data_IF_761700185628
#
_entry.id   IF_761700185628
#
_cell.length_a   1.000
_cell.length_b   1.000
_cell.length_c   1.000
_cell.angle_alpha   90.00
_cell.angle_beta   90.00
_cell.angle_gamma   90.00
#
_symmetry.space_group_name_H-M   'P 1'
#
loop_
_entity.id
_entity.type
_entity.pdbx_description
1 polymer ?
#
# COMPACT_ATOMS: atom_id res chain seq x y z
N UNK A 1 4.82 -19.46 11.21
CA UNK A 1 2.93 -19.99 12.18
C UNK A 1 3.98 -20.73 13.12
N UNK A 2 4.82 -21.57 13.16
CA UNK A 2 5.52 -22.30 13.70
C UNK A 2 6.47 -21.52 15.93
N UNK A 3 6.43 -20.17 15.44
CA UNK A 3 6.88 -18.84 16.28
C UNK A 3 5.32 -18.43 16.96
N UNK A 4 4.94 -18.56 16.77
CA UNK A 4 2.90 -17.58 16.94
C UNK A 4 2.73 -16.46 16.05
N UNK A 5 3.49 -16.06 15.69
CA UNK A 5 3.61 -14.50 14.45
C UNK A 5 4.94 -13.61 14.83
N UNK A 6 4.20 -12.28 14.55
CA UNK A 6 5.58 -11.65 14.61
C UNK A 6 5.35 -10.87 15.85
N UNK A 7 4.93 -10.65 16.49
CA UNK A 7 4.48 -10.48 18.28
C UNK A 7 5.71 -10.88 19.37
N UNK A 8 5.38 -12.42 18.81
CA UNK A 8 6.48 -13.26 19.73
C UNK A 8 7.58 -13.71 19.31
N UNK A 9 7.84 -13.84 17.32
CA UNK A 9 9.20 -13.47 16.94
C UNK A 9 9.94 -12.36 17.19
N UNK A 10 9.36 -11.35 17.61
CA UNK A 10 9.95 -9.88 17.63
C UNK A 10 9.86 -9.49 19.37
N UNK A 11 9.57 -10.38 20.14
CA UNK A 11 8.96 -9.87 21.48
C UNK A 11 8.82 -8.80 21.51
N UNK A 12 7.29 -8.38 20.88
CA UNK A 12 7.45 -6.79 21.00
C UNK A 12 5.53 -7.17 21.21
N UNK A 13 4.87 -6.07 22.10
CA UNK A 13 3.76 -6.24 22.18
C UNK A 13 2.80 -4.83 21.72
N UNK A 14 3.47 -3.96 20.79
CA UNK A 14 3.21 -2.73 19.96
C UNK A 14 2.12 -3.56 18.76
N UNK A 15 1.70 -2.24 18.39
CA UNK A 15 0.39 -2.87 16.85
C UNK A 15 1.67 -3.01 16.01
N UNK A 16 1.65 -4.06 15.21
CA UNK A 16 2.08 -4.34 14.23
C UNK A 16 1.53 -4.08 12.64
N UNK A 17 1.88 -3.51 11.46
CA UNK A 17 1.48 -2.93 10.32
C UNK A 17 2.80 -4.12 9.38
N UNK A 18 2.19 -4.92 8.77
CA UNK A 18 2.79 -5.30 7.60
C UNK A 18 2.57 -4.83 6.03
N UNK A 19 3.11 -4.60 5.30
CA UNK A 19 2.78 -4.50 4.04
C UNK A 19 2.45 -5.42 3.14
N UNK A 20 1.65 -5.44 2.00
CA UNK A 20 1.59 -6.24 1.00
C UNK A 20 2.42 -7.19 0.11
N UNK A 21 3.93 -6.62 0.18
CA UNK A 21 5.28 -7.28 -0.63
C UNK A 21 4.61 -7.03 -2.26
N UNK A 22 3.15 -6.59 -2.50
CA UNK A 22 3.52 -5.78 -3.74
C UNK A 22 4.86 -4.80 -4.26
N UNK A 23 5.31 -4.09 -3.43
CA UNK A 23 5.81 -3.04 -4.26
C UNK A 23 7.45 -3.80 -4.17
N UNK A 24 7.59 -4.48 -3.33
CA UNK A 24 8.92 -5.22 -2.94
C UNK A 24 9.59 -5.99 -4.38
N UNK A 25 8.40 -6.98 -4.32
CA UNK A 25 8.07 -8.22 -5.53
C UNK A 25 8.48 -7.11 -7.05
N UNK A 26 7.97 -6.17 -7.26
CA UNK A 26 8.02 -5.52 -8.04
C UNK A 26 8.90 -4.44 -8.33
N UNK A 27 9.30 -3.85 -7.52
CA UNK A 27 11.17 -3.43 -7.73
C UNK A 27 12.31 -3.75 -7.80
N UNK A 28 12.52 -5.10 -7.11
CA UNK A 28 13.73 -5.85 -6.76
C UNK A 28 14.04 -6.74 -7.68
N UNK A 29 12.79 -7.59 -8.44
CA UNK A 29 12.71 -8.08 -9.67
C UNK A 29 12.80 -8.10 -11.17
N UNK A 30 14.08 -7.89 -11.99
CA UNK A 30 14.04 -7.89 -13.12
C UNK A 30 13.08 -8.93 -14.40
N UNK A 31 12.48 -9.79 -13.79
CA UNK A 31 11.99 -10.84 -14.20
C UNK A 31 10.62 -10.93 -13.27
N UNK A 32 9.92 -9.62 -13.18
CA UNK A 32 8.45 -9.91 -12.84
C UNK A 32 7.85 -9.32 -13.92
N UNK A 33 6.64 -10.20 -14.16
CA UNK A 33 5.13 -9.91 -14.64
C UNK A 33 4.11 -9.37 -13.67
N UNK A 34 3.44 -8.50 -14.31
CA UNK A 34 2.25 -8.13 -13.20
C UNK A 34 1.12 -9.00 -14.64
N UNK A 35 0.27 -9.83 -13.77
CA UNK A 35 -0.90 -10.36 -14.38
C UNK A 35 -2.04 -10.08 -13.75
N UNK A 36 -2.96 -9.28 -14.16
CA UNK A 36 -4.19 -8.50 -13.40
C UNK A 36 -4.96 -10.03 -13.11
N UNK A 37 -5.05 -11.21 -13.29
CA UNK A 37 -6.34 -12.45 -12.43
C UNK A 37 -5.18 -12.91 -11.36
N UNK A 38 -4.30 -13.44 -12.02
CA UNK A 38 -3.31 -13.93 -11.41
C UNK A 38 -2.08 -12.74 -9.66
N UNK A 39 -1.66 -11.89 -10.29
CA UNK A 39 -1.04 -10.94 -9.13
C UNK A 39 0.27 -11.16 -9.98
N UNK A 40 1.34 -10.49 -8.98
CA UNK A 40 2.73 -10.32 -9.38
C UNK A 40 3.51 -11.94 -9.43
N UNK A 41 4.09 -12.23 -10.83
CA UNK A 41 4.83 -13.28 -10.57
C UNK A 41 6.10 -12.58 -10.97
N UNK A 42 7.12 -13.73 -10.13
CA UNK A 42 8.64 -13.47 -10.25
C UNK A 42 9.71 -14.62 -9.75
N UNK A 43 10.45 -14.63 -10.16
CA UNK A 43 11.19 -15.92 -10.04
C UNK A 43 12.12 -15.37 -8.42
N UNK A 44 12.33 -16.35 -7.64
CA UNK A 44 13.43 -16.51 -6.30
C UNK A 44 14.82 -16.55 -6.78
N UNK A 45 15.21 -15.14 -6.48
CA UNK A 45 16.71 -15.09 -6.86
C UNK A 45 18.07 -16.27 -6.19
N UNK A 46 17.05 -17.00 -5.33
CA UNK A 46 17.77 -18.04 -4.48
C UNK A 46 17.96 -19.42 -5.31
N UNK A 47 17.12 -19.80 -5.70
CA UNK A 47 16.66 -21.00 -6.54
C UNK A 47 15.61 -21.16 -7.98
N UNK A 48 15.33 -19.61 -8.45
CA UNK A 48 14.74 -19.43 -9.56
C UNK A 48 13.60 -20.10 -9.50
N UNK A 49 13.01 -20.88 -8.60
CA UNK A 49 11.27 -20.93 -8.68
C UNK A 49 10.41 -19.84 -8.95
N UNK A 50 9.51 -19.79 -9.57
CA UNK A 50 8.64 -18.83 -9.61
C UNK A 50 7.47 -18.71 -9.01
N UNK A 51 7.24 -17.94 -8.62
CA UNK A 51 6.24 -17.26 -7.12
C UNK A 51 4.86 -16.72 -8.17
N UNK A 52 3.69 -16.80 -6.86
CA UNK A 52 3.01 -16.03 -7.86
C UNK A 52 2.33 -15.31 -6.41
N UNK A 53 2.15 -13.84 -6.25
CA UNK A 53 1.84 -13.33 -5.39
C UNK A 53 0.41 -12.86 -5.76
N UNK A 54 -0.50 -13.55 -4.92
CA UNK A 54 -2.08 -12.68 -5.53
C UNK A 54 -2.11 -11.87 -4.41
N UNK A 55 -3.49 -10.99 -4.45
CA UNK A 55 -4.00 -10.35 -3.27
C UNK A 55 -4.31 -11.44 -2.52
N UNK A 56 -4.69 -12.24 -2.54
CA UNK A 56 -5.28 -13.20 -1.48
C UNK A 56 -4.03 -13.80 -0.60
N UNK A 57 -3.14 -14.34 -1.86
CA UNK A 57 -1.93 -15.23 -1.04
C UNK A 57 -1.09 -14.35 -0.33
N UNK A 58 -1.15 -12.86 -0.64
CA UNK A 58 -0.53 -11.58 0.39
C UNK A 58 -1.45 -11.14 1.78
N UNK A 59 -2.75 -11.28 1.81
CA UNK A 59 -3.77 -11.45 3.22
C UNK A 59 -3.26 -12.59 3.69
N UNK A 60 -3.52 -13.80 3.06
CA UNK A 60 -2.79 -15.34 4.07
C UNK A 60 -1.79 -15.02 4.63
N UNK A 61 -0.49 -14.50 4.02
CA UNK A 61 0.77 -14.06 4.29
C UNK A 61 0.51 -13.56 5.46
N UNK A 62 -0.05 -12.02 5.52
CA UNK A 62 -0.25 -11.51 6.53
C UNK A 62 -0.51 -11.78 7.90
N UNK A 63 -1.98 -12.91 7.35
CA UNK A 63 -2.43 -13.23 8.87
C UNK A 63 -1.90 -14.22 9.11
N UNK A 64 -0.80 -14.97 8.47
CA UNK A 64 -0.19 -16.26 9.05
C UNK A 64 1.23 -15.64 9.90
N UNK A 65 1.34 -13.76 9.34
CA UNK A 65 2.33 -12.96 10.46
C UNK A 65 1.72 -12.59 11.73
N UNK A 66 0.48 -12.75 11.78
CA UNK A 66 -0.64 -12.17 12.78
C UNK A 66 -0.43 -10.54 12.63
N UNK A 67 0.11 -9.77 11.89
CA UNK A 67 0.04 -8.69 12.00
C UNK A 67 -1.61 -7.58 12.36
N UNK A 68 -1.73 -6.40 13.16
CA UNK A 68 -2.75 -6.19 13.79
C UNK A 68 -3.35 -5.38 12.79
N UNK A 69 -2.42 -4.82 11.43
CA UNK A 69 -3.12 -3.93 10.79
C UNK A 69 -1.91 -4.43 9.39
N UNK A 70 -3.05 -4.98 8.41
CA UNK A 70 -2.91 -5.42 7.18
C UNK A 70 -3.12 -4.69 5.84
N UNK A 71 -2.13 -4.89 4.92
CA UNK A 71 -2.36 -4.03 3.99
C UNK A 71 -3.31 -4.67 2.24
N UNK A 72 -3.64 -3.97 1.62
CA UNK A 72 -4.33 -4.54 0.56
C UNK A 72 -2.76 -4.73 -0.48
N UNK A 73 -3.25 -5.50 -1.06
CA UNK A 73 -2.00 -5.71 -2.29
C UNK A 73 -2.64 -4.28 -3.54
N UNK A 74 -1.75 -3.89 -3.84
CA UNK A 74 -1.63 -2.39 -5.24
C UNK A 74 -0.53 -2.86 -6.39
N UNK A 75 -0.95 -2.43 -7.05
CA UNK A 75 0.35 -2.28 -8.23
C UNK A 75 0.93 -0.78 -8.02
N UNK A 76 2.08 -0.21 -8.13
CA UNK A 76 3.18 0.77 -7.41
C UNK A 76 3.90 1.27 -8.89
N UNK A 77 2.98 1.96 -10.37
CA UNK A 77 4.10 1.87 -10.93
C UNK A 77 5.45 2.91 -10.47
N UNK A 78 6.22 2.79 -11.40
CA UNK A 78 7.39 4.03 -11.66
C UNK A 78 7.14 4.92 -11.96
N UNK A 79 7.41 5.94 -11.22
CA UNK A 79 6.82 7.74 -11.41
C UNK A 79 6.92 7.36 -12.96
N UNK A 80 5.54 8.09 -13.46
CA UNK A 80 5.85 8.20 -14.80
C UNK A 80 4.57 9.50 -15.47
N UNK A 81 4.59 10.51 -15.84
CA UNK A 81 4.00 11.74 -16.34
C UNK A 81 2.27 10.89 -17.35
N UNK A 82 2.47 9.66 -17.69
CA UNK A 82 1.53 8.70 -18.35
C UNK A 82 0.08 8.70 -18.29
N UNK A 83 -0.56 9.35 -18.30
CA UNK A 83 -1.82 9.22 -17.74
C UNK A 83 -2.69 8.17 -17.75
N UNK A 84 -2.83 7.08 -18.95
CA UNK A 84 -3.59 6.10 -19.22
C UNK A 84 -2.69 5.30 -18.67
N UNK A 85 -1.44 4.99 -18.22
CA UNK A 85 -0.82 3.95 -17.78
C UNK A 85 -0.99 4.25 -16.56
N UNK A 86 -1.17 5.24 -15.47
CA UNK A 86 -0.97 5.66 -14.44
C UNK A 86 -2.70 5.27 -13.82
N UNK A 87 -3.70 5.74 -14.67
CA UNK A 87 -5.14 4.92 -14.66
C UNK A 87 -5.31 3.20 -14.86
N UNK A 88 -4.60 2.99 -15.46
CA UNK A 88 -4.97 1.59 -15.57
C UNK A 88 -3.96 0.41 -14.16
N UNK A 89 -3.18 1.19 -13.99
CA UNK A 89 -2.62 0.99 -12.89
C UNK A 89 -3.04 0.47 -11.23
N UNK A 90 -3.80 2.17 -11.33
CA UNK A 90 -4.91 2.96 -10.34
C UNK A 90 -6.55 1.85 -10.55
N UNK A 91 -6.87 1.52 -11.75
CA UNK A 91 -8.10 0.34 -12.00
C UNK A 91 -7.83 -1.27 -11.13
N UNK A 92 -6.35 -1.30 -11.40
CA UNK A 92 -5.97 -2.92 -11.01
C UNK A 92 -5.60 -2.71 -9.86
N UNK A 93 -5.32 -1.94 -9.20
CA UNK A 93 -4.99 -1.38 -8.22
C UNK A 93 -6.61 -1.93 -6.78
N UNK A 94 -7.21 -1.22 -7.67
CA UNK A 94 -8.98 -1.11 -7.23
C UNK A 94 -9.73 -2.23 -7.19
N UNK A 95 -9.56 -3.12 -8.15
CA UNK A 95 -9.85 -4.64 -8.24
C UNK A 95 -8.97 -5.52 -7.43
N UNK A 96 -7.91 -5.82 -6.86
CA UNK A 96 -6.88 -6.21 -6.47
C UNK A 96 -7.36 -5.87 -4.51
N UNK A 97 -7.24 -4.53 -4.54
CA UNK A 97 -8.03 -4.42 -3.06
C UNK A 97 -9.64 -4.43 -3.15
N UNK A 98 -10.46 -5.04 -3.65
CA UNK A 98 -11.23 -5.88 -3.38
C UNK A 98 -11.51 -6.64 -3.06
N UNK A 99 -10.58 -7.60 -4.14
CA UNK A 99 -9.97 -9.17 -4.06
C UNK A 99 -9.85 -9.20 -2.51
N UNK A 100 -8.35 -8.23 -1.86
CA UNK A 100 -8.24 -8.37 -0.83
C UNK A 100 -9.12 -8.70 0.33
N UNK A 101 -9.75 -7.48 0.27
CA UNK A 101 -10.76 -7.38 1.09
C UNK A 101 -11.73 -8.59 0.87
N UNK A 102 -12.25 -9.38 0.64
CA UNK A 102 -13.07 -10.64 0.37
C UNK A 102 -12.16 -11.60 0.85
N UNK A 103 -10.48 -12.03 0.87
CA UNK A 103 -10.11 -12.73 1.77
C UNK A 103 -9.44 -12.55 2.81
N UNK A 104 -9.30 -11.05 3.28
CA UNK A 104 -9.35 -10.66 5.01
C UNK A 104 -11.13 -11.17 5.40
N UNK A 105 -11.80 -10.96 4.97
CA UNK A 105 -13.25 -11.53 5.47
C UNK A 105 -13.73 -10.37 6.83
N UNK A 106 -14.45 -10.95 7.50
CA UNK A 106 -14.90 -10.25 8.72
C UNK A 106 -13.77 -10.48 9.56
N UNK A 107 -13.39 -9.60 9.84
CA UNK A 107 -12.07 -9.74 11.49
C UNK A 107 -12.29 -8.51 12.25
N UNK A 108 -12.73 -8.73 13.74
CA UNK A 108 -13.25 -7.44 14.28
C UNK A 108 -12.32 -6.98 15.68
N UNK A 109 -10.91 -7.94 15.16
CA UNK A 109 -9.61 -7.17 16.31
C UNK A 109 -8.51 -7.50 15.56
N UNK A 110 -8.28 -6.67 13.88
CA UNK A 110 -7.36 -6.56 12.62
C UNK A 110 -8.17 -5.25 11.89
N UNK A 111 -6.79 -4.51 11.66
CA UNK A 111 -7.71 -3.63 10.57
C UNK A 111 -6.91 -4.04 8.92
N UNK A 112 -7.72 -3.59 8.24
CA UNK A 112 -7.18 -4.00 6.43
C UNK A 112 -7.41 -2.19 6.08
N UNK A 113 -6.04 -2.13 5.39
CA UNK A 113 -5.87 -0.37 4.93
C UNK A 113 -5.90 -0.69 3.90
N UNK A 114 -6.89 0.33 2.99
CA UNK A 114 -6.95 0.73 1.52
C UNK A 114 -6.10 1.51 1.08
N UNK A 115 -4.96 1.33 -0.11
CA UNK A 115 -4.41 1.73 -0.80
C UNK A 115 -4.87 2.88 -1.82
N UNK A 116 -4.79 3.98 -1.32
CA UNK A 116 -4.98 5.10 -3.42
C UNK A 116 -3.61 5.22 -4.17
N UNK A 117 -4.23 4.95 -5.07
CA UNK A 117 -3.39 5.11 -6.53
C UNK A 117 -3.93 6.07 -7.09
N UNK A 118 -3.18 6.44 -8.08
CA UNK A 118 -3.22 7.45 -9.08
C UNK A 118 -2.56 8.77 -9.78
N UNK A 119 -0.68 8.48 -9.16
CA UNK A 119 0.19 9.19 -9.44
C UNK A 119 -0.01 10.44 -9.15
N UNK A 120 0.95 11.66 -9.55
CA UNK A 120 0.44 13.02 -9.56
C UNK A 120 -0.93 13.17 -9.87
N UNK A 121 -1.86 12.37 -10.47
CA UNK A 121 -3.02 13.01 -10.87
C UNK A 121 -4.40 13.51 -9.97
N UNK A 122 -4.53 13.90 -9.26
CA UNK A 122 -5.59 14.56 -8.56
C UNK A 122 -7.29 13.71 -8.79
N UNK A 123 -7.68 13.94 -10.03
CA UNK A 123 -8.76 13.27 -10.14
C UNK A 123 -8.26 11.52 -10.22
N UNK A 124 -7.40 10.58 -11.32
CA UNK A 124 -7.17 9.87 -10.23
C UNK A 124 -6.91 9.13 -8.96
N UNK A 125 -6.42 10.17 -8.14
CA UNK A 125 -6.58 9.93 -6.60
C UNK A 125 -7.64 9.92 -5.68
N UNK A 126 -8.65 10.79 -6.54
CA UNK A 126 -10.04 10.91 -5.75
C UNK A 126 -10.97 9.60 -6.22
N UNK A 127 -10.64 9.16 -7.73
CA UNK A 127 -11.27 8.12 -8.18
C UNK A 127 -10.86 6.65 -7.46
N UNK A 128 -9.71 6.68 -7.17
CA UNK A 128 -9.27 5.70 -6.40
C UNK A 128 -9.62 5.55 -5.18
N UNK A 129 -9.51 6.62 -4.37
CA UNK A 129 -10.21 7.04 -2.98
C UNK A 129 -12.04 6.45 -2.64
N UNK A 130 -12.95 6.91 -3.78
CA UNK A 130 -13.85 6.47 -3.90
C UNK A 130 -14.50 5.41 -4.09
N UNK A 131 -13.30 4.52 -4.69
CA UNK A 131 -13.83 3.10 -5.32
C UNK A 131 -13.35 1.97 -3.77
N UNK A 132 -12.24 2.88 -3.26
CA UNK A 132 -11.59 1.82 -1.72
C UNK A 132 -12.87 2.72 -0.75
N UNK A 133 -13.28 3.97 -0.68
CA UNK A 133 -14.53 3.49 0.43
C UNK A 133 -15.69 3.29 -0.05
N UNK A 134 -15.92 2.80 -1.34
CA UNK A 134 -16.97 2.07 -1.43
C UNK A 134 -16.95 0.56 -1.20
N UNK A 135 -15.87 0.24 -1.20
CA UNK A 135 -15.37 -1.27 -0.61
C UNK A 135 -15.21 -1.45 0.93
N UNK A 136 -14.97 -0.31 1.54
CA UNK A 136 -14.93 -0.42 2.50
C UNK A 136 -13.63 -0.83 3.38
N UNK A 137 -13.04 -0.03 4.06
CA UNK A 137 -11.27 0.03 5.12
C UNK A 137 -11.57 -0.09 5.99
N UNK A 138 -10.62 -0.38 7.34
CA UNK A 138 -10.64 0.36 8.53
C UNK A 138 -9.75 2.02 8.47
N UNK A 139 -8.76 1.75 7.35
CA UNK A 139 -7.65 3.00 7.05
C UNK A 139 -7.21 2.62 5.81
N UNK A 140 -7.08 4.42 5.43
CA UNK A 140 -6.17 4.30 4.15
C UNK A 140 -5.12 5.08 3.65
N UNK A 141 -4.07 4.21 2.86
CA UNK A 141 -3.50 4.70 2.92
C UNK A 141 -3.45 5.63 1.40
N UNK A 142 -2.23 6.48 1.35
CA UNK A 142 -1.45 7.27 0.17
C UNK A 142 -0.54 6.35 -0.69
N UNK A 143 -0.20 5.19 -1.50
CA UNK A 143 0.73 4.47 -1.99
C UNK A 143 1.15 5.69 -3.23
N UNK A 144 2.19 5.23 -4.04
CA UNK A 144 3.09 5.48 -5.42
C UNK A 144 3.41 7.25 -5.35
N UNK A 145 3.28 7.41 -3.93
CA UNK A 145 4.52 8.91 -3.40
C UNK A 145 5.72 8.19 -2.95
N UNK A 146 6.69 9.04 -2.61
CA UNK A 146 8.20 8.90 -2.41
C UNK A 146 9.03 8.31 -3.40
N UNK A 147 8.27 8.20 -4.86
CA UNK A 147 9.03 7.19 -5.58
C UNK A 147 9.87 8.00 -6.96
N UNK A 148 10.22 9.09 -6.71
CA UNK A 148 11.01 10.31 -7.47
C UNK A 148 10.26 11.48 -8.04
N UNK A 149 9.11 12.01 -7.35
CA UNK A 149 8.66 13.09 -7.18
C UNK A 149 9.18 14.07 -6.34
N UNK A 150 8.88 15.32 -6.70
CA UNK A 150 9.65 16.55 -5.46
C UNK A 150 8.36 16.53 -4.35
N UNK A 151 9.17 17.50 -3.59
CA UNK A 151 8.49 17.55 -1.87
C UNK A 151 7.13 18.32 -2.51
N UNK A 152 6.97 19.32 -3.35
CA UNK A 152 6.10 20.41 -3.70
C UNK A 152 5.14 19.15 -4.23
N UNK A 153 5.64 18.43 -5.80
CA UNK A 153 4.89 17.72 -5.67
C UNK A 153 3.93 16.63 -5.21
N UNK A 154 4.58 16.35 -4.12
CA UNK A 154 3.61 15.19 -2.99
C UNK A 154 3.15 16.51 -2.51
N UNK A 155 3.16 17.65 -1.70
CA UNK A 155 2.43 18.22 -1.46
C UNK A 155 0.90 18.79 -1.91
N UNK A 156 1.38 18.85 -3.11
CA UNK A 156 0.25 19.22 -3.74
C UNK A 156 -0.83 17.91 -3.99
N UNK A 157 -0.54 17.09 -4.16
CA UNK A 157 -1.39 15.18 -4.77
C UNK A 157 -1.98 15.79 -2.56
N UNK A 158 -1.37 15.74 -1.43
CA UNK A 158 -1.66 15.55 -0.34
C UNK A 158 -2.74 17.15 -0.05
N UNK A 159 -2.75 18.07 -0.75
CA UNK A 159 -3.78 19.12 -0.75
C UNK A 159 -5.09 19.01 -1.83
N UNK A 160 -4.78 18.11 -2.56
CA UNK A 160 -5.79 17.44 -3.75
C UNK A 160 -6.75 16.70 -2.97
N UNK A 161 -6.49 15.68 -2.53
CA UNK A 161 -7.51 14.65 -1.75
C UNK A 161 -7.48 14.98 -0.40
N UNK A 162 -7.08 15.57 0.50
CA UNK A 162 -7.15 15.62 2.24
C UNK A 162 -8.42 16.18 2.54
N UNK A 163 -9.31 16.63 1.77
CA UNK A 163 -10.56 17.08 2.18
C UNK A 163 -11.99 15.80 1.78
N UNK A 164 -11.40 15.65 0.82
CA UNK A 164 -11.98 13.98 0.16
C UNK A 164 -12.25 12.71 1.00
N UNK A 165 -10.77 12.50 2.15
CA UNK A 165 -10.44 11.38 3.05
C UNK A 165 -11.42 11.52 4.03
N UNK A 166 -11.90 10.07 4.29
CA UNK A 166 -12.37 9.98 5.41
C UNK A 166 -12.24 10.51 6.74
N UNK A 167 -12.73 11.46 8.11
CA UNK A 167 -12.19 12.09 9.18
C UNK A 167 -12.07 11.31 9.95
N UNK A 168 -12.75 9.76 10.39
CA UNK A 168 -12.86 8.90 11.24
C UNK A 168 -11.95 7.79 10.95
N UNK A 169 -11.36 7.78 9.89
CA UNK A 169 -10.33 6.77 9.48
C UNK A 169 -8.73 6.97 9.29
N UNK A 170 -8.15 6.80 10.39
CA UNK A 170 -6.26 6.34 9.84
C UNK A 170 -6.07 6.72 8.22
N UNK A 171 -5.11 7.67 8.37
CA UNK A 171 -4.61 8.52 6.79
C UNK A 171 -3.13 7.77 7.57
N UNK A 172 -2.58 6.84 6.30
CA UNK A 172 -1.06 6.83 6.14
C UNK A 172 -0.21 7.13 5.29
N UNK A 173 0.85 7.91 4.87
CA UNK A 173 1.50 8.40 3.51
C UNK A 173 2.82 7.14 3.78
N UNK A 174 2.64 6.34 2.90
CA UNK A 174 3.49 5.04 2.89
C UNK A 174 5.56 5.83 1.76
N UNK A 175 5.96 5.22 2.45
CA UNK A 175 7.08 5.05 2.11
C UNK A 175 8.00 6.72 2.49
N UNK A 176 7.47 7.68 3.58
CA UNK A 176 7.98 9.02 3.54
C UNK A 176 7.81 9.24 5.28
N UNK A 177 9.43 10.09 5.33
CA UNK A 177 9.91 10.72 5.06
C UNK A 177 10.73 11.46 6.02
N UNK A 178 11.83 12.47 5.14
CA UNK A 178 12.14 13.36 6.24
C UNK A 178 11.31 14.11 6.70
N UNK A 179 11.77 15.08 8.15
CA UNK A 179 11.46 15.72 9.51
C UNK A 179 10.33 17.00 8.66
N UNK A 180 10.34 17.38 7.41
CA UNK A 180 9.84 18.38 6.64
C UNK A 180 8.98 17.36 6.24
N UNK A 181 8.98 16.57 5.46
CA UNK A 181 7.84 15.85 4.75
C UNK A 181 6.47 15.47 5.82
N UNK A 182 7.03 14.56 6.65
CA UNK A 182 6.55 14.49 8.17
C UNK A 182 5.87 15.73 8.59
N UNK A 183 5.87 16.97 8.56
CA UNK A 183 5.48 18.06 9.41
C UNK A 183 4.29 18.43 7.89
N UNK A 184 4.88 18.89 7.03
CA UNK A 184 4.27 19.02 5.50
C UNK A 184 2.80 18.24 5.54
N UNK A 185 2.82 17.32 5.84
CA UNK A 185 2.20 16.06 5.59
C UNK A 185 0.71 15.91 6.98
N UNK A 186 1.14 15.58 7.90
CA UNK A 186 0.59 16.54 9.49
C UNK A 186 -0.32 17.50 9.08
N UNK A 187 -0.02 18.44 8.34
CA UNK A 187 -0.56 19.61 8.48
C UNK A 187 -1.60 19.60 7.38
N UNK A 188 -1.70 18.40 6.52
CA UNK A 188 -2.56 18.06 5.70
C UNK A 188 -3.25 16.82 6.71
N UNK A 189 -3.32 16.58 7.53
CA UNK A 189 -4.28 15.52 8.18
C UNK A 189 -3.87 13.91 7.62
N UNK A 190 -2.23 13.26 7.23
CA UNK A 190 -2.18 12.31 7.91
C UNK A 190 -1.60 12.45 8.83
N UNK A 191 -1.67 10.53 9.56
CA UNK A 191 -1.95 10.52 10.83
C UNK A 191 -0.44 9.73 10.96
N UNK A 192 -0.39 8.55 10.06
CA UNK A 192 0.89 7.65 9.99
C UNK A 192 1.59 7.81 8.62
N UNK A 193 3.03 7.18 9.53
CA UNK A 193 4.41 7.20 8.53
C UNK A 193 4.94 5.79 8.43
N UNK A 194 5.72 5.48 7.15
CA UNK A 194 7.45 4.59 7.87
C UNK A 194 8.20 5.44 7.22
N UNK A 195 9.23 5.27 7.76
CA UNK A 195 10.48 5.88 8.02
C UNK A 195 11.52 5.07 7.48
N UNK A 196 12.00 5.41 5.94
CA UNK A 196 13.15 5.07 5.79
C UNK A 196 14.56 5.86 5.82
N UNK A 197 14.85 5.57 7.10
CA UNK A 197 16.39 6.71 7.75
C UNK A 197 17.70 5.47 7.40
N UNK A 198 17.37 4.80 6.61
CA UNK A 198 18.58 3.92 6.30
C UNK A 198 19.52 4.85 5.43
N UNK A 199 19.14 5.70 4.55
CA UNK A 199 20.39 6.70 3.61
C UNK A 199 20.50 7.64 4.24
N UNK A 200 20.12 8.05 5.27
CA UNK A 200 20.61 9.68 6.16
C UNK A 200 22.05 9.36 6.47
#
# INVERSE_FOLDING_TARGET
ESVGGLHEFMNCDLPILTDSGGFQVMSLSKLNKIDRDKGAIFQSHIDGKTFILSPEESIRIQKGLNSDIVMVMDECPKNTKDYDKIKKSMELSSEWAKRSKDAFGINDHKGLFGIVQGGLFNDLRIKSLNNLIDIGFNGYALGGLAVGETQDEMFDVLDGIKDHMPKDKPRYLMGVGTPSDILGAVKRGVDMFDLSLIHI
#
